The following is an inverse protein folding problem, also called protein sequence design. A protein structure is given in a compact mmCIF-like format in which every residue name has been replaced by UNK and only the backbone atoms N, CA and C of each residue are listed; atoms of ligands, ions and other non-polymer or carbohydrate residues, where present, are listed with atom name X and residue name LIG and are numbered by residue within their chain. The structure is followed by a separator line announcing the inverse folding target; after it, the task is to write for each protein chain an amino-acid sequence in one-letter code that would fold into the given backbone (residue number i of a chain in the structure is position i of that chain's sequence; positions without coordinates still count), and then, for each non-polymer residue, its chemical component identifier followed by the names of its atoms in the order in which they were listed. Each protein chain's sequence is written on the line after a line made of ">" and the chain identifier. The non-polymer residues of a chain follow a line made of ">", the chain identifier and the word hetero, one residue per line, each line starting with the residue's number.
data_IF_349371365826
#
_entry.id   IF_349371365826
#
_cell.length_a   1.000
_cell.length_b   1.000
_cell.length_c   1.000
_cell.angle_alpha   90.00
_cell.angle_beta   90.00
_cell.angle_gamma   90.00
#
_symmetry.space_group_name_H-M   'P 1'
#
loop_
_entity.id
_entity.type
_entity.pdbx_description
1 polymer ?
#
# COMPACT_ATOMS: atom_id res chain seq x y z
N UNK A 1 5.68 -0.98 15.46
CA UNK A 1 7.19 -0.84 16.34
C UNK A 1 7.97 -1.77 16.90
N UNK A 2 7.60 -2.32 17.88
CA UNK A 2 8.07 -3.14 18.72
C UNK A 2 8.84 -4.25 17.88
N UNK A 3 8.66 -4.50 16.79
CA UNK A 3 9.52 -4.95 15.97
C UNK A 3 10.95 -4.40 15.86
N UNK A 4 10.50 -2.85 15.17
CA UNK A 4 11.62 -2.10 14.97
C UNK A 4 12.49 -1.78 15.94
N UNK A 5 11.84 -1.94 17.38
CA UNK A 5 12.95 -1.61 18.34
C UNK A 5 13.90 -3.06 18.32
N UNK A 6 13.11 -4.31 18.34
CA UNK A 6 13.95 -5.41 18.65
C UNK A 6 15.28 -5.92 17.65
N UNK A 7 14.95 -4.66 15.98
CA UNK A 7 16.12 -4.58 15.30
C UNK A 7 17.41 -3.46 15.14
N UNK A 8 16.76 -2.87 15.98
CA UNK A 8 17.75 -1.62 16.64
C UNK A 8 17.53 -0.61 15.49
N UNK A 9 16.69 -0.31 14.56
CA UNK A 9 16.07 0.79 13.80
C UNK A 9 15.28 2.32 14.62
N UNK A 10 16.40 3.19 14.03
CA UNK A 10 16.58 4.40 14.77
C UNK A 10 14.75 5.09 14.23
N UNK A 11 14.47 4.57 13.17
CA UNK A 11 13.22 4.91 12.06
C UNK A 11 12.61 3.96 11.08
N UNK A 12 11.13 4.27 11.65
CA UNK A 12 10.26 3.53 10.40
C UNK A 12 9.18 4.38 9.68
N UNK A 13 9.70 4.04 8.04
CA UNK A 13 8.61 4.56 7.40
C UNK A 13 7.16 3.57 7.51
N UNK A 14 5.67 4.25 7.60
CA UNK A 14 4.83 3.71 6.99
C UNK A 14 3.67 4.51 6.56
N UNK A 15 3.51 4.16 5.03
CA UNK A 15 3.08 4.95 3.62
C UNK A 15 1.20 3.82 4.37
N UNK A 16 1.26 2.92 3.93
CA UNK A 16 0.28 2.14 3.60
C UNK A 16 -1.17 2.22 4.93
N UNK A 17 -1.11 2.22 5.92
CA UNK A 17 -1.50 2.75 7.24
C UNK A 17 -2.04 4.29 7.31
N UNK A 18 -1.02 5.29 6.63
CA UNK A 18 -1.66 6.37 6.23
C UNK A 18 -2.71 6.70 5.44
N UNK A 19 -2.30 6.04 4.81
CA UNK A 19 -3.32 5.94 3.30
C UNK A 19 -4.55 5.53 3.79
N UNK A 20 -5.02 4.60 4.79
CA UNK A 20 -6.34 4.59 5.28
C UNK A 20 -6.49 5.42 6.45
N UNK A 21 -6.13 6.87 6.97
CA UNK A 21 -6.66 7.71 7.65
C UNK A 21 -7.55 8.40 6.92
N UNK A 22 -8.65 8.58 7.98
CA UNK A 22 -9.73 9.75 8.21
C UNK A 22 -9.41 10.43 7.00
N UNK A 23 -8.34 11.57 6.99
CA UNK A 23 -7.98 12.75 6.79
C UNK A 23 -7.24 12.62 5.40
N UNK A 24 -6.66 11.23 4.65
CA UNK A 24 -6.02 10.82 3.98
C UNK A 24 -6.98 11.08 2.81
N UNK A 25 -6.43 11.76 1.59
CA UNK A 25 -7.16 12.17 0.29
C UNK A 25 -7.50 10.89 -0.82
N UNK A 26 -6.87 9.79 -0.20
CA UNK A 26 -7.16 8.39 -0.91
C UNK A 26 -8.82 8.40 -1.40
N UNK A 27 -9.12 7.81 -1.80
CA UNK A 27 -10.70 7.58 -2.14
C UNK A 27 -10.99 6.20 -1.44
N UNK A 28 -12.31 6.09 -0.72
CA UNK A 28 -13.25 5.63 0.35
C UNK A 28 -12.99 3.89 0.00
N UNK A 29 -12.81 3.52 -1.71
CA UNK A 29 -12.83 2.26 -2.02
C UNK A 29 -11.20 2.01 -1.55
N UNK A 30 -10.56 2.95 -1.72
CA UNK A 30 -8.80 1.81 -1.43
C UNK A 30 -8.20 2.11 0.09
N UNK A 31 -8.79 3.10 0.60
CA UNK A 31 -9.46 2.52 1.88
C UNK A 31 -10.05 1.73 2.89
N UNK A 32 -10.95 1.35 2.46
CA UNK A 32 -11.38 -0.32 2.34
C UNK A 32 -11.09 -1.27 1.42
N UNK A 33 -10.22 -1.34 1.06
CA UNK A 33 -9.73 -2.42 0.33
C UNK A 33 -8.02 -2.67 1.13
N UNK A 34 -7.57 -1.57 1.70
CA UNK A 34 -6.73 -1.63 2.40
C UNK A 34 -6.89 -2.39 3.62
N UNK A 35 -7.48 -1.98 4.18
CA UNK A 35 -8.19 -2.43 5.92
C UNK A 35 -9.42 -4.35 5.59
N UNK A 36 -9.06 -4.29 4.45
CA UNK A 36 -10.01 -6.02 3.90
C UNK A 36 -8.37 -6.72 3.49
N UNK A 37 -7.52 -5.93 3.62
CA UNK A 37 -6.34 -6.98 2.34
C UNK A 37 -5.52 -7.42 3.92
N UNK A 38 -5.00 -8.69 2.91
CA UNK A 38 -3.28 -9.25 4.17
C UNK A 38 -2.30 -9.21 2.66
N UNK A 39 -0.99 -9.34 3.43
CA UNK A 39 0.06 -9.55 2.57
C UNK A 39 -0.45 -10.59 1.40
N UNK A 40 -1.02 -11.57 1.50
CA UNK A 40 -0.90 -12.60 0.11
C UNK A 40 -1.74 -11.42 -1.02
N UNK A 41 -3.19 -10.73 -0.63
CA UNK A 41 -3.87 -9.99 -1.50
C UNK A 41 -2.64 -8.89 -2.66
N UNK A 42 -1.54 -8.80 -2.06
CA UNK A 42 -0.48 -8.10 -3.17
C UNK A 42 0.00 -9.41 -3.83
N UNK A 43 0.27 -8.07 -5.02
CA UNK A 43 0.82 -8.64 -6.21
C UNK A 43 2.36 -7.57 -6.55
N UNK A 44 3.50 -8.42 -6.49
CA UNK A 44 5.22 -7.95 -6.73
C UNK A 44 4.93 -7.34 -8.52
N UNK A 45 4.66 -6.60 -9.16
CA UNK A 45 5.16 -6.15 -10.38
C UNK A 45 5.65 -4.93 -10.44
N UNK A 46 6.47 -4.69 -12.42
CA UNK A 46 6.99 -3.60 -12.91
C UNK A 46 6.25 -3.03 -13.64
N UNK A 47 5.28 -3.54 -14.03
CA UNK A 47 4.12 -3.36 -14.88
C UNK A 47 3.56 -2.01 -15.13
N UNK A 48 3.18 -1.50 -14.19
CA UNK A 48 2.78 -0.09 -14.15
C UNK A 48 3.59 0.90 -13.92
N UNK A 49 4.82 0.99 -13.46
CA UNK A 49 5.44 1.89 -13.20
C UNK A 49 7.41 2.31 -13.75
N UNK A 50 7.26 0.45 -14.27
CA UNK A 50 8.58 0.14 -14.40
C UNK A 50 9.35 0.01 -13.46
N UNK A 51 8.89 0.29 -12.31
CA UNK A 51 10.01 -0.34 -11.08
C UNK A 51 9.06 -1.27 -10.82
N UNK A 52 9.76 -2.31 -9.66
CA UNK A 52 9.20 -3.54 -8.77
C UNK A 52 8.45 -2.89 -7.40
N UNK A 53 7.03 -2.76 -7.72
CA UNK A 53 6.31 -2.29 -6.24
C UNK A 53 4.96 -3.19 -5.93
N UNK A 54 4.55 -3.42 -4.74
CA UNK A 54 3.30 -3.79 -4.18
C UNK A 54 2.14 -3.51 -4.98
N UNK A 55 1.36 -4.13 -5.03
CA UNK A 55 -0.13 -3.32 -5.38
C UNK A 55 -1.12 -4.40 -5.17
N UNK A 56 -1.98 -3.98 -5.06
CA UNK A 56 -3.87 -4.74 -4.23
C UNK A 56 -4.06 -5.73 -5.91
N UNK A 57 -3.98 -6.54 -5.73
CA UNK A 57 -4.89 -7.60 -6.48
C UNK A 57 -6.41 -7.03 -6.90
N UNK A 58 -7.04 -6.86 -5.94
CA UNK A 58 -8.15 -6.55 -6.18
C UNK A 58 -8.40 -5.26 -7.55
N UNK A 59 -7.30 -4.25 -7.14
CA UNK A 59 -7.28 -3.17 -7.32
C UNK A 59 -6.90 -3.30 -9.40
N UNK A 60 -5.83 -4.03 -9.21
CA UNK A 60 -5.77 -4.50 -10.57
C UNK A 60 -7.24 -6.02 -11.34
N UNK A 61 -7.34 -6.30 -10.47
CA UNK A 61 -8.37 -7.34 -11.32
C UNK A 61 -9.96 -6.04 -11.72
N UNK A 62 -10.46 -5.21 -11.05
CA UNK A 62 -10.86 -4.16 -11.21
C UNK A 62 -10.80 -3.64 -12.25
N UNK A 63 -9.83 -3.50 -12.80
CA UNK A 63 -9.08 -2.37 -14.19
C UNK A 63 -9.07 -3.65 -15.65
N UNK A 64 -9.70 -5.15 -14.70
CA UNK A 64 -10.08 -5.55 -15.83
C UNK A 64 -8.43 -6.72 -16.65
N UNK A 65 -7.29 -6.76 -15.32
CA UNK A 65 -6.22 -7.39 -15.54
C UNK A 65 -6.08 -8.21 -14.55
N UNK A 66 -5.53 -9.68 -14.95
CA UNK A 66 -5.14 -10.67 -14.50
C UNK A 66 -3.84 -10.88 -13.71
N UNK A 67 -4.12 -10.82 -11.94
CA UNK A 67 -2.54 -10.36 -11.43
C UNK A 67 -2.18 -11.69 -11.34
N UNK A 68 -2.41 -12.52 -11.74
CA UNK A 68 -1.18 -13.73 -11.57
C UNK A 68 -1.04 -13.99 -13.21
N UNK A 69 -1.18 -12.92 -13.76
CA UNK A 69 -0.58 -13.47 -15.24
C UNK A 69 -0.13 -11.81 -16.19
N UNK A 70 0.60 -11.26 -15.45
CA UNK A 70 1.32 -9.86 -15.85
C UNK A 70 2.52 -9.42 -16.61
N UNK A 71 2.14 -8.78 -17.58
CA UNK A 71 3.43 -8.86 -18.88
C UNK A 71 4.46 -7.80 -17.77
N UNK A 72 5.99 -8.23 -18.38
CA UNK A 72 6.76 -7.06 -17.74
C UNK A 72 7.01 -5.61 -18.22
N UNK A 73 7.41 -4.70 -17.59
CA UNK A 73 7.77 -3.80 -18.29
C UNK A 73 9.48 -3.15 -18.52
N UNK A 74 9.32 -3.41 -19.90
CA UNK A 74 10.53 -3.30 -19.90
C UNK A 74 11.19 -1.58 -20.22
N UNK A 75 10.30 -1.04 -20.79
CA UNK A 75 10.54 0.37 -20.49
C UNK A 75 11.14 1.20 -20.19
N UNK A 76 11.41 0.53 -18.87
CA UNK A 76 12.15 1.85 -17.90
C UNK A 76 10.96 2.30 -17.11
N UNK A 77 11.64 3.33 -15.55
CA UNK A 77 10.73 3.51 -14.45
C UNK A 77 10.24 4.80 -15.44
N UNK A 78 8.63 5.24 -15.20
CA UNK A 78 8.08 6.04 -15.37
C UNK A 78 7.41 6.57 -14.36
N UNK A 79 7.20 7.75 -13.44
CA UNK A 79 6.92 8.44 -13.12
C UNK A 79 5.53 9.01 -13.05
N UNK A 80 5.04 9.08 -14.29
CA UNK A 80 3.55 9.22 -14.38
C UNK A 80 2.90 8.10 -15.05
N UNK A 81 3.29 6.79 -14.64
CA UNK A 81 2.41 5.32 -14.35
C UNK A 81 1.46 4.88 -15.44
N UNK A 82 1.39 6.30 -16.47
CA UNK A 82 0.96 5.91 -17.58
C UNK A 82 0.80 5.27 -18.48
N UNK A 83 0.39 3.97 -18.43
CA UNK A 83 -0.23 2.78 -19.99
C UNK A 83 -1.04 3.35 -20.57
N UNK A 84 -1.39 3.35 -21.62
CA UNK A 84 -2.45 4.14 -22.93
C UNK A 84 -3.87 4.15 -22.15
N UNK A 85 -4.27 3.53 -21.05
CA UNK A 85 -5.70 3.16 -20.34
C UNK A 85 -6.06 3.24 -19.17
N UNK A 86 -4.55 3.39 -18.37
CA UNK A 86 -4.36 2.72 -17.23
C UNK A 86 -3.32 3.87 -16.67
N UNK A 87 -3.96 4.60 -15.02
CA UNK A 87 -3.03 5.01 -14.75
C UNK A 87 -2.26 4.62 -13.25
N UNK A 88 -1.91 4.21 -13.48
CA UNK A 88 -0.94 3.71 -12.44
C UNK A 88 -0.87 4.03 -10.41
N UNK A 89 -1.40 5.38 -10.62
CA UNK A 89 -1.77 6.28 -8.91
C UNK A 89 -2.93 6.35 -8.66
N UNK A 90 -3.38 6.31 -9.96
CA UNK A 90 -4.95 6.58 -9.68
C UNK A 90 -6.23 5.36 -9.58
N UNK A 91 -6.06 4.48 -10.38
CA UNK A 91 -6.75 3.27 -10.84
C UNK A 91 -6.32 2.30 -10.39
N UNK A 92 -4.91 2.15 -10.17
CA UNK A 92 -4.05 0.48 -9.63
C UNK A 92 -3.38 1.51 -8.07
N UNK A 93 -4.18 0.57 -7.23
CA UNK A 93 -4.00 0.94 -6.08
C UNK A 93 -2.40 -0.18 -5.39
N UNK A 94 -1.67 0.71 -4.53
CA UNK A 94 -0.42 0.07 -4.17
C UNK A 94 -0.43 -0.69 -2.71
N UNK A 95 0.20 -0.99 -1.94
CA UNK A 95 0.74 -1.18 -0.44
C UNK A 95 1.66 -2.03 -0.23
N UNK A 96 2.44 -1.82 1.20
CA UNK A 96 3.20 -2.07 1.24
C UNK A 96 3.02 -3.79 2.42
N UNK A 97 3.96 -4.58 2.44
CA UNK A 97 3.63 -5.74 2.99
C UNK A 97 2.83 -5.80 4.44
N UNK A 98 3.55 -4.76 4.70
CA UNK A 98 2.35 -4.32 6.20
C UNK A 98 0.69 -3.92 6.21
N UNK A 99 0.12 -4.65 4.89
CA UNK A 99 -1.12 -3.75 4.77
C UNK A 99 -2.33 -4.63 5.79
N UNK A 100 -1.62 -5.71 6.29
CA UNK A 100 -2.79 -6.38 7.54
C UNK A 100 -2.81 -5.77 9.12
N UNK A 101 -1.62 -4.80 8.91
CA UNK A 101 -1.67 -4.32 10.32
C UNK A 101 -2.83 -3.06 10.09
N UNK A 102 -3.48 -2.83 8.96
CA UNK A 102 -4.16 -1.59 8.75
C UNK A 102 -5.41 -2.07 8.31
N UNK A 103 -6.14 -2.81 9.68
CA UNK A 103 -7.76 -3.08 9.73
C UNK A 103 -8.63 -2.58 9.73
N UNK A 104 -8.47 -0.96 9.89
CA UNK A 104 -9.39 -0.54 10.04
C UNK A 104 -9.12 1.18 10.01
N UNK A 105 -10.36 2.04 9.49
CA UNK A 105 -10.07 3.49 9.31
C UNK A 105 -9.97 4.07 10.80
N UNK A 106 -8.62 4.96 10.85
CA UNK A 106 -8.58 5.77 12.09
C UNK A 106 -7.91 7.01 11.57
N UNK A 107 -8.25 8.13 12.53
CA UNK A 107 -7.61 9.40 12.31
C UNK A 107 -6.28 9.18 12.40
N UNK A 108 -5.56 10.16 11.47
CA UNK A 108 -4.23 10.72 11.94
C UNK A 108 -3.81 10.36 13.56
N UNK A 109 -4.48 11.11 14.15
CA UNK A 109 -4.18 11.33 15.60
C UNK A 109 -4.48 9.80 15.94
N UNK A 110 -5.54 9.33 16.47
CA UNK A 110 -5.40 7.85 16.74
C UNK A 110 -4.65 7.10 16.43
N UNK A 111 -4.09 6.96 15.00
CA UNK A 111 -3.02 6.28 14.63
C UNK A 111 -1.67 6.33 15.53
N UNK A 112 -1.37 7.89 15.12
CA UNK A 112 -0.29 8.22 16.20
C UNK A 112 -0.01 8.38 17.66
N UNK A 113 -1.63 8.31 18.44
CA UNK A 113 -1.52 7.68 19.93
C UNK A 113 -1.29 6.51 19.95
N UNK A 114 -2.02 5.55 19.33
CA UNK A 114 -1.48 4.12 19.15
C UNK A 114 -0.14 3.76 18.87
N UNK A 115 0.30 4.30 18.08
CA UNK A 115 2.11 4.07 17.73
C UNK A 115 2.81 4.38 18.87
N UNK A 116 2.64 5.73 19.90
CA UNK A 116 3.03 6.02 20.72
C UNK A 116 2.93 5.39 21.69
N UNK A 117 2.14 4.70 22.39
CA UNK A 117 2.13 3.66 23.34
C UNK A 117 2.55 2.33 22.99
N UNK A 118 2.26 1.83 22.12
CA UNK A 118 3.10 0.89 21.30
C UNK A 118 4.62 1.21 21.56
N UNK A 119 5.23 2.24 21.55
CA UNK A 119 6.47 2.82 21.86
C UNK A 119 6.95 2.50 22.84
N UNK A 120 5.88 2.93 23.30
CA UNK A 120 6.42 3.16 25.40
C UNK A 120 6.17 1.69 26.06
N UNK A 121 5.28 1.06 25.35
CA UNK A 121 4.85 -0.31 25.99
C UNK A 121 5.88 -1.12 25.68
N UNK A 122 6.60 -1.26 24.63
CA UNK A 122 8.17 -1.84 24.09
C UNK A 122 9.32 -2.19 25.27
#
# INVERSE_FOLDING_TARGET
>A
IKAAQCLDVDLCYMGTKFIAAKESMAVEDYKSMITNSTSTDLRLTNLFTGANAYYLKDSIINNGLDPDNLERNDKGFNISGSQEKINAWKDIWSAGQGVGFSNKIESTEEIASRLEKEWIDA
#
